data_IF_470886537641
#
_entry.id   IF_470886537641
#
_cell.length_a   1.000
_cell.length_b   1.000
_cell.length_c   1.000
_cell.angle_alpha   90.00
_cell.angle_beta   90.00
_cell.angle_gamma   90.00
#
_symmetry.space_group_name_H-M   'P 1'
#
loop_
_entity.id
_entity.type
_entity.pdbx_description
1 polymer ?
#
# COMPACT_ATOMS: atom_id res chain seq x y z
N UNK A 1 29.88 7.37 4.34
CA UNK A 1 28.75 7.67 3.73
C UNK A 1 27.77 7.26 3.91
N UNK A 2 26.47 8.04 4.43
CA UNK A 2 25.33 8.19 5.06
C UNK A 2 24.50 8.18 4.04
N UNK A 3 23.36 6.72 3.96
CA UNK A 3 22.68 6.74 3.01
C UNK A 3 21.56 7.47 3.71
N UNK A 4 21.17 8.64 3.27
CA UNK A 4 19.81 9.07 3.94
C UNK A 4 18.66 8.48 2.95
N UNK A 5 17.80 7.51 3.87
CA UNK A 5 17.03 6.68 2.91
C UNK A 5 15.71 8.25 3.17
N UNK A 6 15.76 8.60 1.97
CA UNK A 6 14.41 9.43 2.51
C UNK A 6 13.13 8.64 2.74
N UNK A 7 13.03 9.41 3.36
CA UNK A 7 11.80 9.09 4.66
C UNK A 7 10.54 8.87 3.80
N UNK A 8 10.16 8.57 2.57
CA UNK A 8 8.88 8.59 1.84
C UNK A 8 7.63 8.24 2.71
N UNK A 9 6.67 9.52 2.71
CA UNK A 9 5.78 9.49 3.95
C UNK A 9 4.98 8.61 3.08
N UNK A 10 4.67 7.34 3.34
CA UNK A 10 3.75 6.55 2.94
C UNK A 10 2.56 6.31 3.61
N UNK A 11 1.41 7.28 3.03
CA UNK A 11 -0.21 6.93 3.47
C UNK A 11 -0.84 5.89 3.04
N UNK A 12 -1.44 5.07 4.06
CA UNK A 12 -2.48 4.08 4.22
C UNK A 12 -3.85 4.83 3.42
N UNK A 13 -4.08 3.90 2.66
CA UNK A 13 -5.45 4.53 2.08
C UNK A 13 -6.56 3.55 2.87
N UNK A 14 -6.51 1.88 2.45
CA UNK A 14 -6.95 0.74 2.72
C UNK A 14 -6.15 0.03 3.50
N UNK A 15 -6.63 -0.76 4.91
CA UNK A 15 -6.59 -1.77 5.54
C UNK A 15 -7.50 -3.27 4.80
N UNK A 16 -6.81 -4.59 4.68
CA UNK A 16 -7.66 -5.78 4.34
C UNK A 16 -6.86 -6.57 5.21
N UNK A 17 -7.58 -7.68 5.79
CA UNK A 17 -7.61 -8.72 6.33
C UNK A 17 -6.46 -9.49 5.53
N UNK A 18 -5.41 -10.26 6.05
CA UNK A 18 -4.33 -11.30 5.18
C UNK A 18 -5.46 -12.56 4.82
N UNK A 19 -5.95 -12.81 5.83
CA UNK A 19 -6.93 -13.92 5.71
C UNK A 19 -8.82 -14.20 5.24
N UNK A 20 -8.60 -13.34 3.97
CA UNK A 20 -9.95 -13.32 3.06
C UNK A 20 -10.05 -14.74 2.47
N UNK A 21 -11.26 -14.78 1.80
CA UNK A 21 -11.85 -16.21 1.54
C UNK A 21 -10.96 -16.05 0.23
N UNK A 22 -10.71 -17.76 -0.04
CA UNK A 22 -9.66 -18.69 -0.99
C UNK A 22 -10.03 -18.01 -2.55
N UNK A 23 -9.55 -16.77 -2.64
CA UNK A 23 -9.90 -16.67 -4.52
C UNK A 23 -10.14 -15.33 -4.66
N UNK A 24 -9.79 -14.17 -3.33
CA UNK A 24 -10.09 -12.95 -3.14
C UNK A 24 -8.92 -12.54 -2.53
N UNK A 25 -8.44 -11.30 -3.57
CA UNK A 25 -7.35 -10.48 -3.69
C UNK A 25 -7.55 -9.22 -3.13
N UNK A 26 -8.40 -8.82 -2.38
CA UNK A 26 -9.42 -7.90 -2.27
C UNK A 26 -8.40 -6.07 -1.96
N UNK A 27 -6.87 -5.91 -1.35
CA UNK A 27 -6.43 -5.35 -1.53
C UNK A 27 -5.59 -4.86 -2.94
N UNK A 28 -4.89 -5.96 -3.74
CA UNK A 28 -4.73 -6.07 -4.85
C UNK A 28 -5.96 -5.36 -5.97
N UNK A 29 -7.11 -6.18 -6.10
CA UNK A 29 -8.24 -5.45 -6.56
C UNK A 29 -7.86 -4.09 -6.34
N UNK A 30 -8.14 -3.34 -4.74
CA UNK A 30 -8.19 -2.02 -4.57
C UNK A 30 -7.03 -1.27 -5.03
N UNK A 31 -6.39 -1.88 -4.91
CA UNK A 31 -4.92 -1.21 -5.34
C UNK A 31 -4.64 -1.76 -6.86
N UNK A 32 -5.04 -2.33 -7.70
CA UNK A 32 -5.48 -2.28 -9.27
C UNK A 32 -6.07 -1.02 -9.55
N UNK A 33 -7.47 -1.05 -9.05
CA UNK A 33 -8.73 -0.04 -9.04
C UNK A 33 -7.86 1.41 -9.02
N UNK A 34 -6.94 2.09 -7.72
CA UNK A 34 -6.45 3.14 -7.47
C UNK A 34 -5.36 3.51 -8.74
N UNK A 35 -4.72 2.32 -9.06
CA UNK A 35 -3.86 2.32 -10.04
C UNK A 35 -4.81 2.83 -11.59
N UNK A 36 -5.58 2.43 -12.05
CA UNK A 36 -6.42 2.64 -12.95
C UNK A 36 -7.08 4.42 -12.96
N UNK A 37 -7.30 4.73 -11.40
CA UNK A 37 -7.54 6.20 -11.49
C UNK A 37 -6.18 6.99 -11.44
N UNK A 38 -4.93 6.44 -11.86
CA UNK A 38 -4.17 7.54 -11.54
C UNK A 38 -3.69 7.44 -10.30
N UNK A 39 -3.68 7.16 -9.47
CA UNK A 39 -3.12 7.41 -8.01
C UNK A 39 -2.28 5.86 -7.95
N UNK A 40 -0.97 6.62 -7.25
CA UNK A 40 0.62 5.42 -7.36
C UNK A 40 -0.17 5.15 -6.13
N UNK A 41 -0.09 3.84 -5.91
CA UNK A 41 -0.33 2.71 -4.87
C UNK A 41 0.31 1.65 -4.79
N UNK A 42 0.56 1.23 -3.63
CA UNK A 42 1.33 -0.24 -3.34
C UNK A 42 0.56 -0.98 -2.34
N UNK A 43 0.84 -2.07 -2.47
CA UNK A 43 0.05 -3.24 -1.21
C UNK A 43 1.75 -3.60 -0.32
N UNK A 44 1.46 -3.11 1.08
CA UNK A 44 2.28 -3.67 2.16
C UNK A 44 1.91 -4.72 2.70
N UNK A 45 2.39 -5.60 3.64
CA UNK A 45 2.20 -7.23 4.04
C UNK A 45 2.94 -5.91 5.59
N UNK A 46 1.41 -5.93 6.45
CA UNK A 46 1.84 -5.59 7.98
C UNK A 46 1.73 -7.40 8.65
N UNK A 47 3.10 -7.43 8.96
CA UNK A 47 3.15 -9.01 9.64
C UNK A 47 2.46 -8.78 11.18
N UNK A 48 3.02 -7.66 11.65
CA UNK A 48 2.21 -7.44 12.75
C UNK A 48 0.57 -7.55 13.31
N UNK A 49 0.02 -6.98 12.41
CA UNK A 49 -1.42 -6.77 12.23
C UNK A 49 -2.21 -7.96 11.72
N UNK A 50 -1.20 -8.84 10.83
CA UNK A 50 -1.66 -10.08 9.80
C UNK A 50 -2.47 -8.88 8.76
N UNK A 51 -2.23 -8.05 8.39
CA UNK A 51 -2.94 -7.22 7.17
C UNK A 51 -1.87 -6.91 5.76
N UNK A 52 -2.51 -6.59 4.96
CA UNK A 52 -2.72 -5.79 3.75
C UNK A 52 -2.80 -4.28 4.16
N UNK A 53 -2.09 -3.57 3.44
CA UNK A 53 -2.14 -1.82 3.52
C UNK A 53 -2.37 -1.22 2.26
N UNK A 54 -3.07 -1.16 1.67
CA UNK A 54 -2.46 -0.24 0.41
C UNK A 54 -2.11 1.41 0.84
N UNK A 55 -0.67 1.68 0.16
CA UNK A 55 -0.21 2.42 0.70
C UNK A 55 0.20 3.65 -0.77
N UNK A 56 -0.18 4.43 -0.62
CA UNK A 56 0.29 5.71 -1.57
C UNK A 56 2.03 6.19 -1.05
N UNK A 57 2.22 6.46 -1.88
CA UNK A 57 3.77 7.05 -2.26
C UNK A 57 3.71 8.32 -1.79
N UNK A 58 3.27 9.45 -1.00
CA UNK A 58 3.27 10.86 -0.68
C UNK A 58 4.95 11.01 -1.15
N UNK A 59 5.05 11.26 -2.35
CA UNK A 59 6.50 12.21 -3.41
C UNK A 59 5.48 13.79 -2.81
N UNK A 60 5.61 14.34 -1.70
CA UNK A 60 5.38 15.50 -1.91
C UNK A 60 5.56 16.56 -3.46
N UNK A 61 5.38 17.28 -4.19
CA UNK A 61 6.14 17.93 -5.33
C UNK A 61 7.15 18.86 -4.80
N UNK A 62 8.33 18.59 -5.00
CA UNK A 62 9.70 18.87 -4.86
C UNK A 62 9.98 20.08 -5.58
#
# INVERSE_FOLDING_TARGET
>A
MMTTTTAQSRTVLERFPAGAPRGSWPAEEYAAAQRAQGTDVQVVMDLVGDQFLVVTDDTPPQ
#
